data_IF_333842329676
#
_entry.id   IF_333842329676
#
_cell.length_a   1.000
_cell.length_b   1.000
_cell.length_c   1.000
_cell.angle_alpha   90.00
_cell.angle_beta   90.00
_cell.angle_gamma   90.00
#
_symmetry.space_group_name_H-M   'P 1'
#
loop_
_entity.id
_entity.type
_entity.pdbx_description
1 polymer ?
#
# COMPACT_ATOMS: atom_id res chain seq x y z
N UNK A 1 -30.93 50.99 9.76
CA UNK A 1 -31.08 52.15 11.54
C UNK A 1 -30.30 51.51 12.11
N UNK A 2 -28.95 52.31 12.29
CA UNK A 2 -28.50 52.64 13.64
C UNK A 2 -28.23 52.17 14.70
N UNK A 3 -26.97 51.26 15.06
CA UNK A 3 -26.31 52.25 15.97
C UNK A 3 -24.92 51.51 16.50
N UNK A 4 -24.00 52.11 16.18
CA UNK A 4 -22.77 52.75 16.25
C UNK A 4 -22.28 52.54 18.15
N UNK A 5 -21.40 51.74 18.71
CA UNK A 5 -20.55 52.59 19.13
C UNK A 5 -18.81 51.15 19.73
N UNK A 6 -18.52 51.77 19.52
CA UNK A 6 -16.61 52.43 19.87
C UNK A 6 -16.79 51.76 21.48
N UNK A 7 -15.12 51.32 21.54
CA UNK A 7 -14.56 51.56 22.52
C UNK A 7 -13.38 50.53 22.14
N UNK A 8 -12.16 52.44 22.24
CA UNK A 8 -10.58 51.96 22.10
C UNK A 8 -10.36 52.57 23.14
N UNK A 9 -9.22 51.58 23.86
CA UNK A 9 -8.50 52.09 24.64
C UNK A 9 -6.94 51.44 24.64
N UNK A 10 -6.02 52.27 24.41
CA UNK A 10 -4.85 52.27 24.33
C UNK A 10 -4.11 52.60 25.85
N UNK A 11 -2.90 51.81 26.03
CA UNK A 11 -1.94 51.57 27.43
C UNK A 11 -0.65 51.54 26.59
N UNK A 12 0.55 51.84 26.34
CA UNK A 12 1.22 52.51 26.50
C UNK A 12 2.71 51.40 26.98
N UNK A 13 3.56 51.48 26.64
CA UNK A 13 4.92 51.01 26.43
C UNK A 13 5.51 51.10 28.43
N UNK A 14 6.80 50.36 28.50
CA UNK A 14 7.49 50.37 29.04
C UNK A 14 9.19 49.89 29.11
N UNK A 15 10.01 50.14 27.90
CA UNK A 15 11.36 50.31 28.43
C UNK A 15 11.76 50.41 29.46
N UNK A 16 12.47 49.15 29.68
CA UNK A 16 13.89 49.17 30.12
C UNK A 16 15.41 49.19 29.99
N UNK A 17 15.73 49.59 29.71
CA UNK A 17 17.60 49.81 28.85
C UNK A 17 18.43 49.01 30.39
N UNK A 18 18.78 47.93 30.10
CA UNK A 18 20.25 48.03 30.94
C UNK A 18 21.36 47.54 30.17
N UNK A 19 22.17 48.75 30.32
CA UNK A 19 24.09 48.54 29.20
C UNK A 19 24.91 48.14 30.84
N UNK A 20 25.27 46.76 30.49
CA UNK A 20 26.33 46.55 31.00
C UNK A 20 27.77 46.31 30.02
N UNK A 21 28.59 46.84 29.51
CA UNK A 21 29.98 46.51 28.72
C UNK A 21 30.89 45.41 29.36
N UNK A 22 31.24 44.97 28.62
CA UNK A 22 32.48 43.76 28.93
C UNK A 22 32.96 43.22 27.77
N UNK A 23 34.12 43.85 27.03
CA UNK A 23 35.23 42.84 26.42
C UNK A 23 35.04 42.42 24.64
N UNK A 24 35.23 43.23 23.49
CA UNK A 24 36.22 42.04 22.45
C UNK A 24 37.33 41.36 23.04
N UNK A 25 36.93 40.27 22.27
CA UNK A 25 37.94 39.17 22.49
C UNK A 25 37.90 38.73 20.25
N UNK A 26 38.21 38.87 19.58
CA UNK A 26 38.72 38.11 18.70
C UNK A 26 39.38 36.83 18.56
N UNK A 27 38.82 35.71 17.96
CA UNK A 27 38.90 34.16 18.14
C UNK A 27 38.87 34.15 17.15
N UNK A 28 39.62 33.46 16.05
CA UNK A 28 39.16 32.56 14.72
C UNK A 28 38.33 31.49 14.43
N UNK A 29 37.89 31.86 13.60
CA UNK A 29 36.30 31.19 12.93
C UNK A 29 37.12 29.41 12.56
N UNK A 30 37.06 28.25 13.26
CA UNK A 30 37.02 26.95 13.11
C UNK A 30 35.55 26.66 12.71
N UNK A 31 35.11 26.97 11.48
CA UNK A 31 33.89 25.77 11.32
C UNK A 31 34.73 24.13 11.22
N UNK A 32 34.45 23.65 12.37
CA UNK A 32 34.57 22.29 12.77
C UNK A 32 33.40 21.96 12.34
N UNK A 33 32.50 21.47 11.37
CA UNK A 33 31.47 20.68 11.13
C UNK A 33 31.76 19.42 12.20
N UNK A 34 30.44 20.10 13.06
CA UNK A 34 30.10 18.66 14.09
C UNK A 34 29.13 17.48 13.56
N UNK A 35 30.30 16.27 12.84
CA UNK A 35 29.34 15.65 12.80
C UNK A 35 28.86 14.93 14.03
N UNK A 36 27.56 14.85 14.17
CA UNK A 36 27.04 14.43 15.79
C UNK A 36 26.65 12.72 15.27
N UNK A 37 27.91 12.47 16.05
CA UNK A 37 27.99 10.73 16.26
C UNK A 37 26.34 11.07 17.72
N UNK A 38 25.49 10.70 17.13
CA UNK A 38 24.77 9.97 18.38
C UNK A 38 25.21 9.58 19.57
N UNK A 39 24.56 9.69 20.84
CA UNK A 39 25.16 9.27 22.56
C UNK A 39 25.61 8.34 22.26
N UNK A 40 25.86 7.63 22.79
CA UNK A 40 26.85 6.44 23.19
C UNK A 40 25.98 5.41 23.81
N UNK A 41 24.52 4.80 23.88
CA UNK A 41 23.81 4.31 24.49
C UNK A 41 22.38 5.21 24.07
N UNK A 42 22.17 5.75 22.94
CA UNK A 42 20.77 5.89 22.64
C UNK A 42 20.29 4.59 21.73
N UNK A 43 19.01 3.80 22.42
CA UNK A 43 18.19 2.90 21.60
C UNK A 43 18.07 3.16 19.95
N UNK A 44 18.74 2.09 19.06
CA UNK A 44 18.65 2.78 17.81
C UNK A 44 17.04 2.08 17.35
N UNK A 45 16.19 2.98 16.92
CA UNK A 45 15.22 2.16 16.22
C UNK A 45 14.79 2.68 15.17
N UNK A 46 14.55 1.86 13.79
CA UNK A 46 13.97 1.86 12.38
C UNK A 46 12.10 1.86 12.96
N UNK A 47 11.37 3.10 12.21
CA UNK A 47 10.30 2.77 11.93
C UNK A 47 9.67 2.18 10.52
N UNK A 48 8.57 1.49 10.49
CA UNK A 48 8.48 0.87 9.20
C UNK A 48 6.46 0.82 9.62
N UNK A 49 6.78 1.49 7.76
CA UNK A 49 5.03 1.25 7.37
C UNK A 49 4.96 0.28 6.39
N UNK A 50 4.05 -0.77 6.50
CA UNK A 50 4.00 -1.88 5.21
C UNK A 50 2.72 -2.45 5.42
N UNK A 51 1.76 -3.02 4.49
CA UNK A 51 1.02 -3.52 4.63
C UNK A 51 0.44 -4.84 5.14
N UNK A 52 -0.63 -4.92 5.89
CA UNK A 52 -0.73 -6.02 6.62
C UNK A 52 -0.62 -7.13 5.87
N UNK A 53 0.00 -8.10 6.91
CA UNK A 53 0.41 -9.62 6.85
C UNK A 53 1.43 -10.01 5.47
N UNK A 54 2.10 -9.12 5.27
CA UNK A 54 3.04 -8.54 4.28
C UNK A 54 4.80 -8.72 4.72
N UNK A 55 4.98 -9.88 6.34
CA UNK A 55 5.95 -10.05 7.07
C UNK A 55 5.59 -10.82 8.04
N UNK A 56 6.93 -11.62 8.08
CA UNK A 56 6.55 -12.95 9.02
C UNK A 56 7.24 -12.16 10.55
N UNK A 57 6.36 -12.32 11.04
CA UNK A 57 6.72 -11.42 12.79
C UNK A 57 8.46 -11.80 13.42
N UNK A 58 8.94 -13.05 12.88
CA UNK A 58 9.99 -13.84 13.28
C UNK A 58 11.38 -13.42 12.40
N UNK A 59 11.12 -12.78 11.40
CA UNK A 59 11.83 -12.04 10.23
C UNK A 59 11.89 -10.86 11.03
N UNK A 60 10.96 -10.03 11.61
CA UNK A 60 11.60 -8.94 12.61
C UNK A 60 12.70 -8.92 13.96
N UNK A 61 12.11 -10.22 14.64
CA UNK A 61 13.25 -10.92 15.41
C UNK A 61 14.11 -10.90 15.45
N UNK A 62 14.39 -11.61 14.17
CA UNK A 62 15.68 -12.05 13.85
C UNK A 62 16.56 -11.26 13.40
N UNK A 63 15.82 -9.80 12.53
CA UNK A 63 16.73 -8.24 12.65
C UNK A 63 16.92 -7.60 13.64
N UNK A 64 16.36 -7.47 14.32
CA UNK A 64 16.22 -6.86 16.15
C UNK A 64 17.61 -7.36 16.63
N UNK A 65 17.65 -9.24 16.81
CA UNK A 65 17.99 -9.94 17.60
C UNK A 65 19.72 -9.64 16.67
N UNK A 66 19.97 -9.45 15.48
CA UNK A 66 21.01 -9.81 14.74
C UNK A 66 21.92 -8.24 14.28
N UNK A 67 20.64 -7.24 14.92
CA UNK A 67 21.66 -5.68 14.73
C UNK A 67 21.82 -4.95 16.03
N UNK A 68 20.82 -5.87 16.90
CA UNK A 68 20.59 -4.52 18.24
C UNK A 68 19.62 -3.09 17.80
N UNK A 69 19.29 -3.54 16.80
CA UNK A 69 18.25 -2.17 16.15
C UNK A 69 16.67 -2.46 16.25
N UNK A 70 15.68 -1.45 16.87
CA UNK A 70 14.53 -2.39 17.23
C UNK A 70 13.77 -1.46 16.28
N UNK A 71 12.79 -2.29 15.97
CA UNK A 71 11.92 -1.82 14.59
C UNK A 71 10.49 -1.45 15.80
N UNK A 72 9.81 -0.85 15.05
CA UNK A 72 8.89 -0.24 14.77
C UNK A 72 7.99 -0.23 14.10
N UNK A 73 6.85 -1.09 14.16
CA UNK A 73 6.44 -1.77 12.58
C UNK A 73 4.94 -1.55 13.15
N UNK A 74 4.27 -0.98 11.88
CA UNK A 74 3.04 -0.06 11.80
C UNK A 74 2.12 -0.71 10.42
N UNK A 75 1.29 -0.97 10.36
CA UNK A 75 0.27 -1.42 8.85
C UNK A 75 -0.38 -0.65 8.72
N UNK A 76 -0.65 -0.28 7.19
CA UNK A 76 -1.82 0.15 6.25
C UNK A 76 -2.67 -0.52 5.78
N UNK A 77 -3.88 -0.34 5.07
CA UNK A 77 -4.53 -1.44 4.18
C UNK A 77 -4.68 -0.94 2.59
N UNK A 78 -4.50 0.61 2.34
CA UNK A 78 -4.57 1.44 1.19
C UNK A 78 -3.57 2.21 1.01
N UNK A 79 -3.01 1.96 -0.51
CA UNK A 79 -2.22 3.57 -0.85
C UNK A 79 -2.21 4.70 -0.56
N UNK A 80 -3.64 4.86 -0.72
CA UNK A 80 -3.67 6.28 -0.20
C UNK A 80 -4.15 6.86 1.33
N UNK A 81 -4.32 5.76 2.14
CA UNK A 81 -3.83 5.99 3.77
C UNK A 81 -2.12 6.60 3.56
N UNK A 82 -1.33 5.22 3.22
CA UNK A 82 0.53 5.67 3.48
C UNK A 82 0.14 6.89 2.86
N UNK A 83 -0.04 7.32 1.42
CA UNK A 83 0.33 8.59 0.96
C UNK A 83 0.25 9.76 1.47
N UNK A 84 -1.47 9.99 2.13
CA UNK A 84 -1.78 11.23 2.76
C UNK A 84 -0.98 11.26 4.20
N UNK A 85 -0.55 10.25 4.70
CA UNK A 85 0.54 10.41 5.60
C UNK A 85 1.97 11.02 5.34
N UNK A 86 2.16 10.61 4.35
CA UNK A 86 3.63 10.74 3.40
C UNK A 86 3.73 12.13 2.69
N UNK A 87 2.31 12.63 2.24
CA UNK A 87 2.86 14.39 2.14
C UNK A 87 2.23 14.86 2.63
N UNK A 88 1.84 14.64 4.14
CA UNK A 88 1.53 15.81 5.27
C UNK A 88 3.09 15.98 6.04
N UNK A 89 3.77 15.54 5.65
CA UNK A 89 5.55 15.24 5.94
C UNK A 89 5.91 14.96 7.29
N UNK A 90 6.86 14.60 7.71
CA UNK A 90 7.47 14.31 9.16
C UNK A 90 6.79 13.03 9.55
N UNK A 91 6.51 12.47 8.43
CA UNK A 91 5.58 11.12 8.51
C UNK A 91 5.92 9.72 9.93
N UNK A 92 7.01 10.31 10.58
CA UNK A 92 7.92 9.48 11.26
C UNK A 92 8.42 8.42 11.17
N UNK A 93 7.84 7.55 9.53
CA UNK A 93 9.29 6.84 8.82
C UNK A 93 10.13 6.43 8.50
N UNK A 94 11.23 5.37 8.43
CA UNK A 94 12.26 5.54 7.85
C UNK A 94 12.01 4.36 6.37
N UNK A 95 11.21 3.41 6.75
CA UNK A 95 10.72 2.63 5.83
C UNK A 95 9.60 2.72 5.49
N UNK A 96 9.45 2.45 4.12
CA UNK A 96 7.54 2.34 4.07
C UNK A 96 7.89 1.50 2.45
N UNK A 97 6.78 1.40 2.26
CA UNK A 97 6.12 -0.25 1.27
C UNK A 97 4.85 0.35 0.35
N UNK A 98 5.28 1.56 -0.28
CA UNK A 98 4.00 1.91 -1.28
C UNK A 98 4.14 0.74 -2.52
N UNK A 99 2.69 0.87 -3.47
CA UNK A 99 2.96 -0.07 -4.61
C UNK A 99 3.79 0.88 -5.76
N UNK A 100 4.24 0.25 -6.67
CA UNK A 100 5.08 1.37 -7.30
C UNK A 100 4.82 2.23 -8.29
N UNK A 101 2.94 2.25 -8.59
CA UNK A 101 2.59 3.42 -9.34
C UNK A 101 2.31 4.32 -8.11
N UNK A 102 2.27 4.17 -7.26
CA UNK A 102 2.25 5.17 -6.20
C UNK A 102 3.32 6.40 -5.59
N UNK A 103 4.03 5.20 -5.39
CA UNK A 103 6.50 5.25 -5.71
C UNK A 103 6.64 6.57 -6.79
N UNK A 104 5.80 6.27 -7.86
CA UNK A 104 6.46 7.05 -9.01
C UNK A 104 5.75 8.48 -8.44
N UNK A 105 4.70 8.82 -8.20
CA UNK A 105 4.06 9.99 -8.00
C UNK A 105 4.54 10.62 -6.58
N UNK A 106 5.27 9.68 -5.31
CA UNK A 106 5.81 10.27 -4.23
C UNK A 106 7.17 10.57 -4.58
N UNK A 107 7.92 9.73 -5.45
CA UNK A 107 9.35 10.48 -5.82
C UNK A 107 8.99 11.79 -6.44
N UNK A 108 8.31 11.77 -7.47
CA UNK A 108 8.49 13.14 -8.40
C UNK A 108 7.64 13.95 -7.09
N UNK A 109 7.25 13.91 -5.90
CA UNK A 109 6.63 14.93 -5.07
C UNK A 109 8.09 15.13 -4.06
N UNK A 110 9.06 14.65 -3.97
CA UNK A 110 9.88 14.70 -3.12
C UNK A 110 10.04 13.76 -1.73
N UNK A 111 9.32 13.44 -1.65
CA UNK A 111 9.25 12.24 -0.22
C UNK A 111 10.40 11.48 0.27
N UNK A 112 10.78 10.42 -0.88
CA UNK A 112 11.64 9.93 -0.73
C UNK A 112 13.21 10.44 -0.98
N UNK A 113 14.19 9.68 0.39
CA UNK A 113 15.53 10.14 -0.18
C UNK A 113 16.14 9.09 -1.20
N UNK A 114 17.40 9.72 -1.62
CA UNK A 114 17.87 8.57 -2.87
C UNK A 114 18.41 7.53 -2.02
N UNK A 115 18.86 6.16 -2.59
CA UNK A 115 19.09 5.14 -1.60
C UNK A 115 20.65 5.26 -1.64
N UNK A 116 21.38 4.76 -1.00
CA UNK A 116 22.86 4.90 -0.87
C UNK A 116 22.78 2.82 -1.60
N UNK A 117 23.30 2.93 -2.48
CA UNK A 117 22.99 1.40 -3.03
C UNK A 117 24.65 0.80 -2.67
N UNK A 118 25.17 1.51 -2.44
CA UNK A 118 27.21 0.85 -1.64
C UNK A 118 26.40 0.32 -0.33
N UNK A 119 25.24 0.86 0.06
CA UNK A 119 25.09 0.22 1.69
C UNK A 119 23.62 -0.70 1.76
N UNK A 120 23.23 -1.21 0.43
CA UNK A 120 22.35 -1.91 -0.02
C UNK A 120 23.09 -3.30 -0.71
N UNK A 121 23.75 -4.46 -0.05
CA UNK A 121 24.65 -5.53 -0.68
C UNK A 121 23.32 -6.57 -1.22
N UNK A 122 21.78 -6.57 -0.53
CA UNK A 122 21.12 -7.12 -0.89
C UNK A 122 20.83 -7.16 -2.49
N UNK A 123 20.74 -5.88 -3.10
CA UNK A 123 20.23 -5.57 -4.38
C UNK A 123 20.71 -6.78 -5.64
N UNK A 124 22.32 -7.66 -5.28
CA UNK A 124 22.70 -8.57 -5.74
C UNK A 124 21.52 -9.55 -6.15
N UNK A 125 20.85 -9.75 -5.58
CA UNK A 125 19.64 -11.01 -5.06
C UNK A 125 18.69 -11.20 -5.88
N UNK A 126 18.33 -9.68 -6.11
CA UNK A 126 17.06 -9.53 -6.99
C UNK A 126 16.68 -9.81 -8.17
N UNK A 127 15.69 -10.39 -8.53
CA UNK A 127 15.46 -10.76 -9.98
C UNK A 127 15.73 -9.81 -11.18
N UNK A 128 16.52 -10.04 -11.78
CA UNK A 128 16.45 -8.66 -12.77
C UNK A 128 15.77 -8.04 -13.50
N UNK A 129 14.49 -8.59 -14.39
CA UNK A 129 13.68 -8.62 -14.80
C UNK A 129 12.65 -7.67 -14.29
N UNK A 130 12.25 -8.24 -13.03
CA UNK A 130 11.73 -7.31 -11.64
C UNK A 130 12.22 -6.19 -11.32
N UNK A 131 13.26 -6.00 -11.22
CA UNK A 131 14.24 -4.88 -11.07
C UNK A 131 13.91 -4.15 -12.37
N UNK A 132 14.22 -4.63 -13.76
CA UNK A 132 13.75 -3.68 -14.92
C UNK A 132 11.88 -3.12 -15.03
N UNK A 133 11.33 -4.18 -14.64
CA UNK A 133 10.15 -3.60 -14.21
C UNK A 133 9.34 -2.53 -13.46
N UNK A 134 10.39 -2.37 -12.28
CA UNK A 134 9.99 -1.92 -11.12
C UNK A 134 10.65 -0.57 -11.65
N UNK A 135 12.10 0.17 -12.62
CA UNK A 135 12.60 0.88 -12.78
C UNK A 135 11.79 1.81 -13.83
N UNK A 136 10.05 1.43 -14.06
CA UNK A 136 9.17 2.35 -14.89
C UNK A 136 8.91 3.16 -14.09
N UNK A 137 8.61 2.94 -12.81
CA UNK A 137 7.49 4.09 -12.01
C UNK A 137 9.43 4.52 -10.86
N UNK A 138 10.64 4.09 -10.89
CA UNK A 138 11.59 4.77 -10.29
C UNK A 138 12.65 4.52 -11.17
N UNK A 139 13.06 5.59 -12.16
CA UNK A 139 14.04 5.48 -12.82
C UNK A 139 15.38 5.34 -12.02
N UNK A 140 16.00 4.04 -12.53
CA UNK A 140 17.06 3.74 -12.22
C UNK A 140 17.16 2.91 -10.70
N UNK A 141 15.87 2.67 -9.99
CA UNK A 141 15.45 2.13 -8.99
C UNK A 141 16.29 3.72 -8.16
N UNK A 142 16.55 4.30 -8.49
CA UNK A 142 17.39 5.24 -6.98
C UNK A 142 16.87 5.64 -5.52
N UNK A 143 15.24 5.48 -5.37
CA UNK A 143 14.85 5.59 -4.17
C UNK A 143 14.11 4.55 -3.68
N UNK A 144 14.16 3.50 -4.09
CA UNK A 144 13.35 1.95 -3.93
C UNK A 144 14.16 0.60 -4.21
N UNK A 145 13.50 -0.52 -3.72
CA UNK A 145 13.83 -1.58 -3.96
C UNK A 145 12.58 -2.59 -4.31
N UNK A 146 12.68 -3.43 -4.83
CA UNK A 146 11.39 -4.08 -5.01
C UNK A 146 11.46 -5.10 -3.54
N UNK A 147 10.46 -5.21 -3.16
CA UNK A 147 10.23 -5.95 -1.96
C UNK A 147 8.98 -7.18 -2.15
N UNK A 148 8.05 -6.91 -2.61
CA UNK A 148 7.16 -8.33 -3.21
C UNK A 148 6.64 -8.04 -4.67
N UNK A 149 6.13 -9.14 -5.35
CA UNK A 149 5.16 -9.11 -6.38
C UNK A 149 4.26 -10.00 -6.24
N UNK A 150 2.89 -9.67 -7.68
CA UNK A 150 2.15 -10.60 -7.73
C UNK A 150 1.19 -9.78 -8.78
N UNK A 151 0.31 -10.68 -8.78
CA UNK A 151 -0.98 -10.19 -9.76
C UNK A 151 -2.24 -10.20 -8.98
N UNK A 152 -3.07 -9.50 -9.81
CA UNK A 152 -4.82 -9.30 -9.03
C UNK A 152 -5.34 -10.05 -9.84
N UNK A 153 -6.09 -11.37 -9.37
CA UNK A 153 -6.89 -12.21 -9.77
C UNK A 153 -7.87 -12.45 -8.99
N UNK A 154 -8.39 -13.90 -9.05
CA UNK A 154 -9.59 -14.57 -8.89
C UNK A 154 -9.16 -15.34 -7.86
N UNK A 155 -9.69 -15.11 -6.45
CA UNK A 155 -9.49 -16.37 -5.33
C UNK A 155 -11.02 -16.88 -5.55
N UNK A 156 -10.88 -18.23 -5.16
CA UNK A 156 -12.38 -19.43 -5.03
C UNK A 156 -12.24 -20.68 -4.46
N UNK A 157 -13.09 -20.96 -3.33
CA UNK A 157 -13.40 -21.63 -2.65
C UNK A 157 -13.78 -22.89 -4.07
N UNK A 158 -13.07 -23.80 -4.78
CA UNK A 158 -13.47 -24.61 -5.55
C UNK A 158 -14.31 -25.42 -5.34
N UNK A 159 -14.65 -26.10 -4.00
CA UNK A 159 -15.66 -27.22 -3.55
C UNK A 159 -17.15 -26.10 -3.73
N UNK A 160 -17.70 -24.96 -3.17
CA UNK A 160 -18.42 -23.81 -3.30
C UNK A 160 -18.90 -23.44 -4.73
N UNK A 161 -18.00 -23.07 -5.19
CA UNK A 161 -18.34 -22.68 -6.36
C UNK A 161 -18.83 -23.55 -7.50
N UNK A 162 -18.10 -25.03 -7.48
CA UNK A 162 -18.48 -25.77 -8.46
C UNK A 162 -19.94 -26.32 -7.60
N UNK A 163 -19.86 -26.47 -6.73
CA UNK A 163 -21.90 -27.02 -5.85
C UNK A 163 -22.69 -25.77 -6.66
N UNK A 164 -22.57 -24.65 -6.85
CA UNK A 164 -23.33 -23.23 -7.33
C UNK A 164 -23.70 -23.18 -8.87
N UNK A 165 -22.20 -23.82 -8.97
CA UNK A 165 -22.28 -23.27 -10.82
C UNK A 165 -21.17 -24.42 -11.52
N UNK A 166 -21.69 -25.79 -11.98
CA UNK A 166 -20.68 -26.91 -12.00
C UNK A 166 -19.20 -26.36 -13.32
N UNK A 167 -20.04 -25.44 -14.34
CA UNK A 167 -19.26 -24.74 -15.35
C UNK A 167 -18.96 -23.38 -15.35
N UNK A 168 -18.53 -23.12 -13.76
CA UNK A 168 -18.48 -21.57 -13.78
C UNK A 168 -17.17 -21.15 -14.33
N UNK A 169 -16.99 -19.63 -15.26
CA UNK A 169 -16.07 -19.56 -15.77
C UNK A 169 -14.75 -18.83 -14.79
N UNK A 170 -14.31 -20.04 -14.07
CA UNK A 170 -13.21 -19.18 -12.92
C UNK A 170 -11.59 -19.34 -13.45
N UNK A 171 -11.42 -18.92 -14.56
CA UNK A 171 -10.16 -18.45 -15.64
C UNK A 171 -10.61 -17.30 -16.45
N UNK A 172 -11.61 -16.57 -16.08
CA UNK A 172 -11.89 -15.16 -17.24
C UNK A 172 -12.72 -14.35 -15.65
N UNK A 173 -12.44 -13.10 -16.38
CA UNK A 173 -12.78 -12.39 -15.31
C UNK A 173 -14.65 -12.43 -16.27
N UNK A 174 -15.07 -12.98 -16.63
CA UNK A 174 -16.77 -13.10 -16.44
C UNK A 174 -17.46 -13.67 -15.19
N UNK A 175 -16.31 -14.48 -14.75
CA UNK A 175 -17.17 -14.82 -13.02
C UNK A 175 -17.28 -14.07 -12.62
N UNK A 176 -16.85 -12.39 -12.64
CA UNK A 176 -16.65 -11.65 -11.78
C UNK A 176 -17.61 -10.10 -12.20
N UNK A 177 -17.69 -9.80 -13.80
CA UNK A 177 -17.84 -8.72 -13.93
C UNK A 177 -19.39 -8.91 -14.60
N UNK A 178 -19.66 -10.52 -15.07
CA UNK A 178 -21.35 -11.06 -15.70
C UNK A 178 -22.09 -10.42 -14.79
N UNK A 179 -22.83 -9.72 -14.29
CA UNK A 179 -23.87 -10.04 -13.18
C UNK A 179 -25.00 -11.04 -13.58
N UNK A 180 -25.56 -12.02 -14.31
CA UNK A 180 -25.66 -12.98 -14.47
C UNK A 180 -25.30 -13.84 -13.45
N UNK A 181 -23.88 -14.21 -14.28
CA UNK A 181 -23.01 -15.35 -13.40
C UNK A 181 -22.81 -14.79 -11.70
N UNK A 182 -22.01 -13.22 -11.76
CA UNK A 182 -22.10 -12.89 -10.64
C UNK A 182 -23.65 -13.16 -9.76
N UNK A 183 -24.69 -13.07 -9.66
CA UNK A 183 -25.66 -12.86 -8.92
C UNK A 183 -26.33 -14.51 -8.54
N UNK A 184 -25.43 -15.46 -8.61
CA UNK A 184 -25.74 -16.96 -8.59
C UNK A 184 -24.57 -17.18 -7.07
N UNK A 185 -23.45 -16.43 -6.68
CA UNK A 185 -22.66 -16.31 -5.74
C UNK A 185 -22.95 -15.42 -4.81
N UNK A 186 -24.16 -14.39 -5.09
CA UNK A 186 -24.13 -13.38 -3.93
C UNK A 186 -24.24 -13.74 -2.50
N UNK A 187 -25.21 -14.90 -2.07
CA UNK A 187 -25.14 -15.74 -1.14
C UNK A 187 -23.91 -16.06 -0.15
N UNK A 188 -23.60 -17.00 -1.25
CA UNK A 188 -21.96 -17.78 -0.86
C UNK A 188 -21.36 -16.37 -0.59
N UNK A 189 -21.08 -15.46 -1.18
CA UNK A 189 -19.98 -14.40 -0.42
C UNK A 189 -18.86 -13.80 -1.39
N UNK A 190 -19.19 -12.39 -2.14
CA UNK A 190 -18.07 -11.85 -3.20
C UNK A 190 -17.57 -11.16 -2.38
N UNK A 191 -16.24 -11.07 -2.81
CA UNK A 191 -15.60 -9.34 -2.39
C UNK A 191 -14.83 -9.02 -3.37
N UNK A 192 -14.47 -7.59 -3.38
CA UNK A 192 -13.45 -7.16 -4.47
C UNK A 192 -12.37 -6.02 -3.36
N UNK A 193 -11.14 -6.13 -4.23
CA UNK A 193 -10.34 -5.33 -3.28
C UNK A 193 -11.28 -3.50 -3.50
N UNK A 194 -10.78 -2.74 -2.42
CA UNK A 194 -10.85 -1.31 -2.07
C UNK A 194 -9.76 -0.70 -2.62
N UNK A 195 -9.57 -0.98 -3.81
CA UNK A 195 -8.13 -0.41 -4.63
C UNK A 195 -8.78 0.24 -6.24
N UNK A 196 -9.26 1.12 -6.35
CA UNK A 196 -9.66 1.79 -7.84
C UNK A 196 -8.79 1.68 -8.93
N UNK A 197 -7.31 1.92 -8.89
CA UNK A 197 -6.78 1.70 -10.05
C UNK A 197 -6.61 -0.22 -9.98
N UNK A 198 -6.54 -1.05 -9.62
CA UNK A 198 -6.99 -2.54 -10.09
C UNK A 198 -8.17 -3.08 -10.39
N UNK A 199 -9.25 -2.16 -9.59
CA UNK A 199 -10.91 -2.70 -9.96
C UNK A 199 -11.25 -1.80 -11.28
N UNK A 200 -10.47 -0.61 -11.55
CA UNK A 200 -10.75 0.41 -12.74
C UNK A 200 -9.92 -0.97 -13.96
N UNK A 201 -8.66 -1.08 -13.64
CA UNK A 201 -7.57 -2.00 -14.92
C UNK A 201 -8.41 -3.22 -14.94
N UNK A 202 -8.76 -3.92 -13.83
CA UNK A 202 -9.66 -5.56 -14.28
C UNK A 202 -10.51 -5.33 -15.09
N UNK A 203 -11.30 -4.31 -14.91
CA UNK A 203 -12.59 -3.89 -15.54
C UNK A 203 -12.22 -3.98 -16.78
N UNK A 204 -11.68 -3.20 -17.07
CA UNK A 204 -11.03 -2.65 -18.84
C UNK A 204 -10.30 -4.22 -19.11
N UNK A 205 -9.66 -4.74 -18.65
CA UNK A 205 -9.46 -5.99 -19.75
C UNK A 205 -10.35 -6.45 -19.84
N UNK A 206 -11.67 -6.71 -18.67
CA UNK A 206 -13.00 -7.89 -19.07
C UNK A 206 -13.29 -7.14 -20.67
N UNK A 207 -13.24 -6.18 -20.74
CA UNK A 207 -14.22 -4.83 -21.53
C UNK A 207 -12.88 -4.84 -23.07
N UNK A 208 -12.14 -5.68 -22.96
CA UNK A 208 -11.13 -5.79 -24.22
C UNK A 208 -10.53 -4.44 -23.67
N UNK A 209 -9.98 -3.24 -23.19
CA UNK A 209 -9.58 -2.24 -23.21
C UNK A 209 -8.10 -1.97 -22.89
N UNK A 210 -7.29 -1.32 -22.97
CA UNK A 210 -6.06 -1.34 -22.66
C UNK A 210 -6.30 -0.86 -20.63
N UNK A 211 -5.68 -1.82 -20.10
CA UNK A 211 -5.97 -1.53 -18.49
C UNK A 211 -5.50 -0.04 -17.68
N UNK A 212 -4.66 0.60 -18.79
CA UNK A 212 -3.89 1.90 -18.43
C UNK A 212 -4.35 3.18 -18.85
N UNK A 213 -6.26 2.77 -19.77
CA UNK A 213 -6.63 3.88 -20.20
C UNK A 213 -7.40 4.53 -19.48
N UNK A 214 -7.21 5.76 -19.52
CA UNK A 214 -7.30 7.57 -19.08
C UNK A 214 -8.17 8.69 -20.09
N UNK A 215 -8.57 6.87 -21.14
CA UNK A 215 -9.93 7.81 -21.86
C UNK A 215 -11.33 7.75 -21.25
N UNK A 216 -11.81 8.99 -20.46
CA UNK A 216 -13.27 9.51 -19.97
C UNK A 216 -14.02 8.05 -20.37
N UNK A 217 -13.85 7.96 -22.04
CA UNK A 217 -15.30 6.64 -22.37
C UNK A 217 -14.74 5.78 -21.73
N UNK A 218 -13.62 5.13 -21.88
CA UNK A 218 -13.11 3.54 -21.52
C UNK A 218 -13.81 4.07 -19.65
N UNK A 219 -12.99 4.53 -18.92
CA UNK A 219 -13.49 5.13 -17.76
C UNK A 219 -14.32 5.25 -16.83
N UNK A 220 -15.39 5.25 -18.16
CA UNK A 220 -17.06 5.30 -17.70
C UNK A 220 -17.29 3.81 -18.27
N UNK A 221 -16.95 3.44 -19.29
CA UNK A 221 -17.53 1.99 -19.72
C UNK A 221 -17.36 1.35 -18.42
N UNK A 222 -16.04 1.41 -17.66
CA UNK A 222 -15.39 0.55 -16.58
C UNK A 222 -16.26 0.69 -15.28
N UNK A 223 -17.04 2.18 -14.98
CA UNK A 223 -17.80 2.25 -13.56
C UNK A 223 -19.06 1.68 -14.21
N UNK A 224 -19.50 2.01 -15.12
CA UNK A 224 -20.72 1.44 -15.05
C UNK A 224 -21.04 0.19 -15.22
N UNK A 225 -19.92 -0.89 -15.79
CA UNK A 225 -19.75 -2.01 -15.26
C UNK A 225 -19.26 -2.66 -13.64
N UNK A 226 -18.58 -1.67 -13.11
CA UNK A 226 -18.60 -1.75 -11.46
C UNK A 226 -19.69 -1.68 -10.75
N UNK A 227 -20.63 -0.92 -11.48
CA UNK A 227 -21.76 -0.27 -10.60
C UNK A 227 -22.75 -0.85 -10.78
N UNK A 228 -22.75 -1.86 -11.78
CA UNK A 228 -23.80 -3.21 -12.18
C UNK A 228 -23.70 -4.68 -10.99
N UNK A 229 -22.10 -4.39 -11.19
CA UNK A 229 -21.96 -5.79 -9.89
C UNK A 229 -22.11 -5.86 -8.67
N UNK A 230 -22.23 -4.32 -8.33
CA UNK A 230 -21.69 -4.20 -6.75
C UNK A 230 -22.75 -4.60 -5.86
N UNK A 231 -24.49 -4.39 -6.65
CA UNK A 231 -24.94 -5.39 -5.62
C UNK A 231 -25.20 -6.79 -5.22
N UNK A 232 -24.56 -7.38 -6.08
CA UNK A 232 -23.64 -8.94 -5.62
C UNK A 232 -22.67 -8.82 -4.50
N UNK A 233 -21.78 -7.57 -4.33
CA UNK A 233 -20.97 -7.85 -3.22
C UNK A 233 -21.22 -8.08 -2.03
N UNK A 234 -20.38 -8.45 -1.33
CA UNK A 234 -20.78 -8.81 0.39
C UNK A 234 -19.73 -7.26 0.64
N UNK A 235 -18.58 -7.32 0.57
CA UNK A 235 -17.49 -7.09 1.36
C UNK A 235 -16.79 -6.32 0.04
N UNK A 236 -16.41 -4.81 0.06
CA UNK A 236 -14.90 -3.99 -0.27
C UNK A 236 -13.90 -4.01 0.52
N UNK A 237 -12.63 -4.17 0.35
CA UNK A 237 -11.86 -3.99 1.41
C UNK A 237 -10.23 -4.91 1.13
N UNK A 238 -9.34 -4.66 1.04
CA UNK A 238 -7.98 -5.34 0.12
C UNK A 238 -7.44 -5.70 0.99
N UNK A 239 -7.64 -6.34 2.42
CA UNK A 239 -7.02 -6.96 3.60
C UNK A 239 -7.76 -7.83 4.39
N UNK A 240 -9.24 -7.71 4.60
CA UNK A 240 -10.18 -8.63 5.56
C UNK A 240 -10.29 -9.44 4.68
N UNK A 241 -10.53 -9.87 3.16
CA UNK A 241 -10.95 -11.05 2.59
C UNK A 241 -10.32 -12.16 2.80
N UNK A 242 -9.10 -11.88 3.29
CA UNK A 242 -7.88 -12.86 3.42
C UNK A 242 -8.32 -13.67 4.70
N UNK A 243 -8.90 -12.95 5.62
CA UNK A 243 -9.30 -14.21 6.45
C UNK A 243 -10.92 -14.24 6.21
N UNK A 244 -11.54 -13.86 5.91
CA UNK A 244 -12.94 -14.12 5.76
C UNK A 244 -12.49 -15.53 4.46
N UNK A 245 -12.10 -15.44 3.56
CA UNK A 245 -11.93 -16.25 2.50
C UNK A 245 -11.54 -18.08 3.49
N UNK A 246 -10.16 -17.83 3.83
CA UNK A 246 -9.75 -18.16 4.68
C UNK A 246 -10.51 -19.22 5.96
N UNK A 247 -11.39 -18.45 6.73
CA UNK A 247 -12.84 -18.62 7.24
C UNK A 247 -13.78 -19.36 6.28
N UNK A 248 -13.88 -19.13 5.23
CA UNK A 248 -15.22 -19.76 4.33
C UNK A 248 -16.44 -19.16 4.62
N UNK A 249 -16.06 -17.95 4.89
CA UNK A 249 -17.51 -16.72 4.96
C UNK A 249 -17.51 -16.18 3.40
N UNK A 250 -16.49 -16.10 2.74
CA UNK A 250 -16.89 -16.07 1.23
C UNK A 250 -16.38 -17.49 0.43
N UNK A 251 -16.53 -17.29 -0.77
CA UNK A 251 -16.31 -17.79 -2.29
C UNK A 251 -15.61 -18.00 -3.01
N UNK A 252 -15.91 -16.48 -3.40
CA UNK A 252 -14.99 -15.94 -4.85
C UNK A 252 -14.34 -14.56 -3.96
N UNK A 253 -13.19 -14.00 -4.38
CA UNK A 253 -12.81 -13.14 -4.24
C UNK A 253 -12.00 -12.39 -5.41
N UNK A 254 -11.52 -11.32 -5.57
CA UNK A 254 -10.68 -10.51 -6.50
C UNK A 254 -10.04 -9.76 -5.27
N UNK A 255 -8.26 -10.88 -5.30
CA UNK A 255 -7.87 -10.60 -4.79
C UNK A 255 -6.68 -10.58 -5.15
N UNK A 256 -5.07 -10.07 -4.14
CA UNK A 256 -3.52 -11.08 -4.61
C UNK A 256 -3.44 -11.44 -4.87
N UNK A 257 -2.66 -12.22 -5.28
CA UNK A 257 -2.06 -13.86 -5.25
C UNK A 257 -1.63 -14.98 -4.35
N UNK A 258 -0.51 -13.65 -3.43
CA UNK A 258 0.22 -13.74 -2.10
C UNK A 258 -0.69 -13.74 -0.86
N UNK A 259 -2.22 -13.52 -1.28
CA UNK A 259 -3.33 -12.71 -0.30
C UNK A 259 -3.84 -14.26 -0.30
N UNK A 260 -4.52 -14.56 -1.13
CA UNK A 260 -5.16 -15.48 -1.88
C UNK A 260 -4.53 -17.26 -1.33
N UNK A 261 -2.97 -17.61 -1.35
CA UNK A 261 -2.70 -18.48 -1.09
C UNK A 261 -2.37 -18.27 0.24
N UNK A 262 -1.85 -17.59 1.50
CA UNK A 262 -1.97 -17.12 2.53
C UNK A 262 -3.69 -17.62 3.01
N UNK A 263 -4.66 -17.45 2.43
CA UNK A 263 -5.97 -17.70 3.01
C UNK A 263 -6.07 -19.58 2.89
N UNK A 264 -5.38 -19.81 1.86
CA UNK A 264 -5.64 -21.13 1.83
C UNK A 264 -4.67 -21.83 3.00
N UNK A 265 -3.54 -21.17 3.09
CA UNK A 265 -2.27 -21.71 4.10
C UNK A 265 -3.24 -21.69 5.66
N UNK A 266 -3.73 -20.64 5.72
CA UNK A 266 -4.68 -20.09 7.28
C UNK A 266 -5.45 -21.35 7.00
N UNK A 267 -6.61 -21.90 5.98
CA UNK A 267 -7.15 -22.27 6.11
C UNK A 267 -7.26 -24.17 6.44
N UNK A 268 -5.70 -24.28 5.46
CA UNK A 268 -5.18 -25.99 6.40
C UNK A 268 -4.25 -25.86 7.55
N UNK A 269 -3.94 -25.01 7.98
CA UNK A 269 -3.62 -24.65 9.43
C UNK A 269 -4.62 -24.68 10.56
N UNK A 270 -5.59 -24.18 10.39
CA UNK A 270 -7.14 -24.35 10.81
C UNK A 270 -7.91 -25.47 10.80
N UNK A 271 -7.38 -26.68 9.62
CA UNK A 271 -8.08 -27.86 9.86
C UNK A 271 -9.33 -27.43 9.22
N UNK A 272 -9.68 -26.43 8.31
CA UNK A 272 -11.10 -26.21 7.80
C UNK A 272 -10.87 -26.86 6.35
N UNK A 273 -11.95 -27.67 6.30
CA UNK A 273 -12.27 -28.35 5.07
C UNK A 273 -12.53 -27.70 3.73
N UNK A 274 -11.58 -26.57 3.85
CA UNK A 274 -12.04 -25.41 2.33
C UNK A 274 -10.70 -26.02 1.22
N UNK A 275 -11.14 -26.08 -0.40
CA UNK A 275 -10.59 -25.94 -1.34
C UNK A 275 -10.14 -24.60 -1.82
N UNK A 276 -9.51 -24.03 -1.74
CA UNK A 276 -8.56 -22.28 -1.87
C UNK A 276 -8.09 -22.77 -3.31
N UNK A 277 -8.23 -22.39 -4.27
CA UNK A 277 -7.61 -21.83 -5.40
C UNK A 277 -7.74 -20.36 -5.80
N UNK A 278 -6.25 -20.11 -6.96
CA UNK A 278 -6.06 -18.96 -7.30
C UNK A 278 -6.38 -18.99 -8.42
N UNK A 279 -6.83 -18.34 -9.56
CA UNK A 279 -6.56 -17.92 -10.85
C UNK A 279 -6.66 -16.80 -11.21
N UNK A 280 -5.46 -16.85 -12.53
CA UNK A 280 -5.05 -15.66 -13.83
C UNK A 280 -6.25 -15.89 -14.39
N UNK A 281 -7.13 -14.96 -15.10
CA UNK A 281 -8.06 -14.57 -15.97
C UNK A 281 -7.44 -15.00 -17.48
N UNK A 282 -8.34 -15.48 -18.01
CA UNK A 282 -7.07 -15.78 -20.01
C UNK A 282 -7.10 -14.35 -20.70
N UNK A 283 -8.21 -13.02 -20.10
CA UNK A 283 -8.27 -11.98 -20.25
C UNK A 283 -7.11 -11.09 -20.07
N UNK A 284 -6.46 -11.87 -19.11
CA UNK A 284 -5.20 -11.04 -18.21
C UNK A 284 -5.39 -10.58 -17.05
N UNK A 285 -3.79 -9.83 -16.14
CA UNK A 285 -4.28 -9.56 -15.22
C UNK A 285 -3.42 -8.28 -14.96
N UNK A 286 -3.17 -7.85 -13.59
CA UNK A 286 -2.54 -6.88 -13.60
C UNK A 286 -1.32 -7.15 -12.70
N UNK A 287 -0.34 -6.42 -12.61
CA UNK A 287 1.06 -7.21 -12.36
C UNK A 287 1.45 -6.25 -11.15
N UNK A 288 1.39 -6.05 -10.04
CA UNK A 288 2.12 -5.19 -8.90
C UNK A 288 3.16 -5.32 -8.44
N UNK A 289 4.14 -4.54 -8.08
CA UNK A 289 5.29 -4.79 -6.92
C UNK A 289 4.87 -3.57 -6.03
#
# INVERSE_FOLDING_TARGET
>A
MKILLKHAVAVAALFMLLSACGKSRQGTEDESAASGAAPAGAEQVVNVYNWSDYIDPEVIQGFEQATGIKVRYDVFDSNEVLETKLLTGNSGYDVVVPSAYFLQRQVQAGVFAPLDKSKVPGLANLDPDLVARAARHDPGNEHSVVYMWGTTGIGYDRTKVKAIMPDAPVDSWKLIFDPAVLAKFKDCGVSMLDDPTDMVGTALLYLGKDPNSESAADLKAAEDLLLRIRPYLRTIHSSQYIDQLANGELCIVVGYSGDVLQARDRAEEAGKPLDIGYSIPQEGALMWF
#
